data_IF_772905793653
#
_entry.id   IF_772905793653
#
_cell.length_a   1.000
_cell.length_b   1.000
_cell.length_c   1.000
_cell.angle_alpha   90.00
_cell.angle_beta   90.00
_cell.angle_gamma   90.00
#
_symmetry.space_group_name_H-M   'P 1'
#
loop_
_entity.id
_entity.type
_entity.pdbx_description
1 polymer ?
#
# COMPACT_ATOMS: atom_id res chain seq x y z
N UNK A 1 10.23 18.66 -8.52
CA UNK A 1 9.08 18.17 -9.27
C UNK A 1 9.02 17.19 -8.46
N UNK A 2 7.72 17.17 -7.96
CA UNK A 2 7.02 15.62 -6.69
C UNK A 2 6.37 14.98 -7.74
N UNK A 3 7.04 13.93 -8.10
CA UNK A 3 5.91 12.58 -8.69
C UNK A 3 5.10 12.82 -7.80
N UNK A 4 3.49 12.93 -8.19
CA UNK A 4 2.31 12.19 -7.18
C UNK A 4 2.37 10.52 -7.58
N UNK A 5 3.35 10.09 -6.63
CA UNK A 5 3.12 8.40 -6.54
C UNK A 5 1.70 8.30 -6.25
N UNK A 6 0.97 7.20 -7.44
CA UNK A 6 0.04 7.18 -7.38
C UNK A 6 -0.39 5.84 -6.62
N UNK A 7 0.17 5.89 -5.24
CA UNK A 7 -0.41 4.34 -4.80
C UNK A 7 -1.51 4.05 -4.34
N UNK A 8 -1.64 2.38 -4.74
CA UNK A 8 -2.77 1.55 -4.39
C UNK A 8 -2.70 0.69 -3.18
N UNK A 9 -3.90 0.87 -2.73
CA UNK A 9 -4.22 -0.10 -1.39
C UNK A 9 -4.78 -1.43 -1.78
N UNK A 10 -3.91 -2.49 -1.66
CA UNK A 10 -4.05 -3.53 -2.26
C UNK A 10 -4.40 -4.51 -0.87
N UNK A 11 -4.94 -6.08 -1.56
CA UNK A 11 -5.33 -6.99 -0.19
C UNK A 11 -3.83 -8.10 -0.45
N UNK A 12 -2.89 -7.76 0.88
CA UNK A 12 -1.65 -8.80 0.71
C UNK A 12 -2.15 -10.34 0.75
N UNK A 13 -1.50 -11.00 -0.16
CA UNK A 13 -1.68 -12.48 -0.21
C UNK A 13 -1.13 -12.85 1.08
N UNK A 14 0.14 -13.20 1.33
CA UNK A 14 1.08 -13.54 2.81
C UNK A 14 1.37 -12.32 3.12
N UNK A 15 1.02 -12.07 4.92
CA UNK A 15 1.97 -11.23 5.35
C UNK A 15 2.81 -11.24 5.99
N UNK A 16 3.41 -12.56 5.77
CA UNK A 16 4.70 -12.78 6.50
C UNK A 16 6.09 -12.76 5.44
N UNK A 17 5.52 -12.94 4.08
CA UNK A 17 6.25 -12.24 3.30
C UNK A 17 6.89 -10.67 3.35
N UNK A 18 5.24 -10.02 3.80
CA UNK A 18 5.97 -8.66 3.78
C UNK A 18 6.76 -8.43 5.15
N UNK A 19 6.40 -8.98 6.22
CA UNK A 19 7.39 -8.63 7.32
C UNK A 19 8.76 -9.26 7.43
N UNK A 20 9.01 -9.86 6.72
CA UNK A 20 10.27 -10.31 6.34
C UNK A 20 11.31 -9.30 5.19
N UNK A 21 10.42 -8.51 4.68
CA UNK A 21 10.80 -7.81 2.87
C UNK A 21 11.49 -6.55 3.06
N UNK A 22 12.49 -6.36 3.15
CA UNK A 22 14.05 -5.00 3.19
C UNK A 22 12.79 -4.01 2.37
N UNK A 23 12.28 -4.04 1.54
CA UNK A 23 11.33 -3.12 0.96
C UNK A 23 9.74 -2.78 1.53
N UNK A 24 9.57 -3.69 2.53
CA UNK A 24 8.20 -3.21 2.98
C UNK A 24 8.17 -2.73 4.38
N UNK A 25 7.34 -2.01 5.05
CA UNK A 25 7.47 -0.72 6.57
C UNK A 25 6.07 -1.08 6.59
N UNK A 26 6.13 -0.57 7.84
CA UNK A 26 4.69 -0.22 8.38
C UNK A 26 4.38 1.08 8.18
N UNK A 27 3.33 1.60 7.67
CA UNK A 27 3.50 3.77 7.50
C UNK A 27 1.79 3.51 8.56
N UNK A 28 1.74 4.68 8.64
CA UNK A 28 0.87 5.59 8.98
C UNK A 28 -0.13 6.10 7.93
N UNK A 29 -1.11 5.58 8.07
CA UNK A 29 -2.16 6.06 6.87
C UNK A 29 -3.54 6.93 7.05
N UNK A 30 -4.00 7.86 6.81
CA UNK A 30 -4.96 8.96 7.00
C UNK A 30 -6.10 7.97 5.62
N UNK A 31 -7.19 7.10 6.07
CA UNK A 31 -8.29 7.25 4.90
C UNK A 31 -8.77 8.22 5.16
N UNK A 32 -9.82 8.15 4.00
CA UNK A 32 -10.76 9.00 3.78
C UNK A 32 -11.61 9.73 4.77
N UNK A 33 -11.73 8.11 5.95
CA UNK A 33 -13.09 8.72 7.04
C UNK A 33 -12.25 9.61 8.00
N UNK A 34 -11.06 9.91 7.49
CA UNK A 34 -10.07 10.51 8.54
C UNK A 34 -9.67 9.88 9.95
N UNK A 35 -9.66 8.50 9.74
CA UNK A 35 -9.34 7.14 10.78
C UNK A 35 -7.38 7.14 10.51
N UNK A 36 -6.69 7.22 11.86
CA UNK A 36 -5.23 6.70 11.26
C UNK A 36 -5.54 5.38 11.42
N UNK A 37 -4.52 4.34 10.63
CA UNK A 37 -4.48 3.22 10.55
C UNK A 37 -2.94 2.92 10.01
N UNK A 38 -2.25 1.81 11.01
CA UNK A 38 -1.08 1.35 10.29
C UNK A 38 -1.25 0.30 9.04
N UNK A 39 -0.52 0.11 8.18
CA UNK A 39 -0.64 -0.41 7.45
C UNK A 39 0.88 -1.02 6.52
N UNK A 40 0.97 -1.97 6.05
CA UNK A 40 2.15 -2.14 5.11
C UNK A 40 2.25 -1.53 4.10
N UNK A 41 3.11 -0.82 3.36
CA UNK A 41 3.80 -0.08 2.31
C UNK A 41 4.78 -0.89 1.69
N UNK A 42 4.89 -1.21 0.57
CA UNK A 42 5.96 -1.82 -0.71
C UNK A 42 6.53 -1.03 -1.11
N UNK A 43 7.76 -0.39 -1.48
CA UNK A 43 8.15 0.32 -2.13
C UNK A 43 8.72 -0.66 -3.74
N UNK A 44 8.32 -1.87 -3.89
CA UNK A 44 8.58 -2.29 -5.09
C UNK A 44 7.38 -2.37 -6.24
N UNK A 45 7.98 -1.83 -7.29
CA UNK A 45 6.47 -1.66 -8.33
C UNK A 45 6.21 -2.92 -8.94
N UNK A 46 7.59 -4.03 -8.66
CA UNK A 46 7.19 -5.65 -9.18
C UNK A 46 6.98 -6.60 -8.41
N UNK A 47 6.90 -6.03 -7.07
CA UNK A 47 5.84 -6.81 -6.05
C UNK A 47 4.71 -7.22 -6.52
N UNK A 48 4.57 -9.16 -6.03
CA UNK A 48 3.47 -9.40 -6.46
C UNK A 48 2.74 -10.18 -5.46
N UNK A 49 3.11 -10.11 -3.80
CA UNK A 49 2.83 -10.37 -2.76
C UNK A 49 1.07 -9.40 -2.46
N UNK A 50 0.15 -9.85 -3.83
CA UNK A 50 -1.07 -9.02 -3.64
C UNK A 50 -1.73 -9.39 -4.35
N UNK A 51 -3.58 -10.00 -3.90
CA UNK A 51 -4.46 -10.53 -4.68
C UNK A 51 -4.85 -9.30 -6.13
N UNK A 52 -4.43 -9.80 -7.13
CA UNK A 52 -4.68 -9.37 -8.30
C UNK A 52 -6.34 -9.22 -8.28
N UNK A 53 -6.79 -8.12 -7.84
CA UNK A 53 -8.64 -7.77 -8.26
C UNK A 53 -8.42 -6.82 -9.29
N UNK A 54 -8.81 -7.59 -10.46
CA UNK A 54 -9.71 -6.80 -11.36
C UNK A 54 -10.95 -6.56 -11.07
N UNK A 55 -11.14 -6.02 -10.08
CA UNK A 55 -12.35 -5.46 -9.46
C UNK A 55 -12.75 -3.97 -8.56
N UNK A 56 -11.88 -3.75 -7.77
CA UNK A 56 -11.70 -3.14 -7.10
C UNK A 56 -10.61 -2.45 -6.02
N UNK A 57 -9.87 -1.78 -6.44
CA UNK A 57 -8.60 -0.72 -6.33
C UNK A 57 -9.05 0.36 -5.90
N UNK A 58 -9.38 0.86 -4.85
CA UNK A 58 -9.96 2.66 -4.07
C UNK A 58 -8.29 3.10 -4.21
N UNK A 59 -8.40 4.06 -5.45
CA UNK A 59 -7.42 4.97 -5.51
C UNK A 59 -7.33 5.90 -4.36
N UNK A 60 -6.49 5.75 -3.41
CA UNK A 60 -6.15 6.78 -2.02
C UNK A 60 -5.28 7.91 -2.61
N UNK A 61 -6.01 9.07 -3.03
CA UNK A 61 -4.26 9.72 -3.22
C UNK A 61 -4.31 10.49 -2.41
N UNK A 62 -2.68 10.77 -2.04
CA UNK A 62 -1.55 11.28 -0.81
C UNK A 62 -1.61 12.50 -1.18
N UNK A 63 -1.84 13.23 -0.29
CA UNK A 63 -1.68 15.08 -0.16
C UNK A 63 -0.36 15.04 1.21
N UNK A 64 0.76 15.59 1.06
CA UNK A 64 2.12 16.19 1.19
C UNK A 64 2.31 15.95 2.19
#
# INVERSE_FOLDING_TARGET
MTQKSRLRVIKIIDPILCIRCDYAYIADVVTRDGKRKKMFYCSRLDCDNWYNSQGTSKEVEFEK
#
